data_IF_893176610088
#
_entry.id   IF_893176610088
#
_cell.length_a   1.000
_cell.length_b   1.000
_cell.length_c   1.000
_cell.angle_alpha   90.00
_cell.angle_beta   90.00
_cell.angle_gamma   90.00
#
_symmetry.space_group_name_H-M   'P 1'
#
loop_
_entity.id
_entity.type
_entity.pdbx_description
1 polymer ?
#
# COMPACT_ATOMS: atom_id res chain seq x y z
N UNK A 1 12.49 5.68 32.88
CA UNK A 1 12.95 6.41 31.64
C UNK A 1 13.52 7.92 32.53
N UNK A 2 14.70 8.43 31.70
CA UNK A 2 15.06 9.53 32.17
C UNK A 2 14.10 11.07 31.32
N UNK A 3 14.01 11.86 32.50
CA UNK A 3 12.89 12.69 32.09
C UNK A 3 13.48 13.69 31.10
N UNK A 4 14.34 14.44 31.10
CA UNK A 4 15.58 14.76 30.19
C UNK A 4 15.31 13.97 28.68
N UNK A 5 15.48 12.90 28.45
CA UNK A 5 15.40 11.93 27.79
C UNK A 5 14.33 11.92 27.08
N UNK A 6 12.93 11.44 27.77
CA UNK A 6 11.14 11.39 27.50
C UNK A 6 11.05 13.09 26.62
N UNK A 7 11.57 14.37 27.62
CA UNK A 7 11.08 15.57 27.11
C UNK A 7 11.59 16.04 25.67
N UNK A 8 12.99 15.48 25.47
CA UNK A 8 13.74 15.65 24.17
C UNK A 8 12.79 14.98 23.13
N UNK A 9 12.50 13.19 23.05
CA UNK A 9 11.85 12.83 22.37
C UNK A 9 10.84 13.08 22.01
N UNK A 10 9.92 13.72 23.04
CA UNK A 10 8.71 14.14 22.47
C UNK A 10 8.37 14.91 21.91
N UNK A 11 9.13 16.28 22.20
CA UNK A 11 9.32 17.43 21.00
C UNK A 11 9.93 16.88 20.00
N UNK A 12 10.90 16.44 19.76
CA UNK A 12 11.28 15.94 18.33
C UNK A 12 10.38 14.66 17.27
N UNK A 13 9.33 14.07 18.45
CA UNK A 13 8.43 13.24 17.70
C UNK A 13 7.45 13.71 16.55
N UNK A 14 7.66 13.32 15.30
CA UNK A 14 6.75 13.46 14.34
C UNK A 14 5.63 12.96 14.21
N UNK A 15 4.27 13.17 14.08
CA UNK A 15 2.65 12.63 14.34
C UNK A 15 2.57 12.46 13.09
N UNK A 16 1.10 11.49 12.87
CA UNK A 16 0.98 11.72 12.09
C UNK A 16 -0.29 12.57 11.65
N UNK A 17 -0.53 12.92 12.73
CA UNK A 17 -2.00 13.73 12.38
C UNK A 17 -1.09 15.26 12.03
N UNK A 18 -0.08 15.69 12.53
CA UNK A 18 0.49 16.78 12.40
C UNK A 18 1.27 17.03 10.73
N UNK A 19 1.80 15.97 10.17
CA UNK A 19 2.44 15.59 8.65
C UNK A 19 0.99 15.27 7.74
N UNK A 20 0.07 14.67 8.03
CA UNK A 20 -0.51 14.66 7.34
C UNK A 20 -1.63 14.74 7.16
N UNK A 21 -3.19 15.24 6.19
CA UNK A 21 -4.34 15.20 6.38
C UNK A 21 -4.82 14.18 5.71
N UNK A 22 -5.81 13.37 6.49
CA UNK A 22 -6.49 12.39 6.22
C UNK A 22 -7.91 11.65 6.73
N UNK A 23 -8.01 12.89 7.50
CA UNK A 23 -10.00 12.69 8.05
C UNK A 23 -10.94 12.96 6.84
N UNK A 24 -11.81 11.95 7.16
CA UNK A 24 -12.63 11.70 6.18
C UNK A 24 -12.44 11.08 5.08
N UNK A 25 -11.03 10.56 4.67
CA UNK A 25 -10.74 9.76 3.51
C UNK A 25 -10.38 8.74 3.90
N UNK A 26 -11.14 7.53 4.38
CA UNK A 26 -11.03 6.50 4.74
C UNK A 26 -11.39 5.94 3.72
N UNK A 27 -10.47 4.52 3.28
CA UNK A 27 -10.83 4.18 1.60
C UNK A 27 -10.70 2.84 1.68
N UNK A 28 -10.54 1.94 3.05
CA UNK A 28 -10.83 0.59 3.19
C UNK A 28 -10.49 0.63 4.81
N UNK A 29 -11.12 -0.80 4.98
CA UNK A 29 -11.22 -1.33 6.32
C UNK A 29 -11.43 -3.05 6.35
N UNK A 30 -10.27 -3.90 6.98
CA UNK A 30 -10.28 -5.03 7.18
C UNK A 30 -9.90 -5.96 8.48
N UNK A 31 -9.77 -7.07 8.50
CA UNK A 31 -9.27 -7.43 9.57
C UNK A 31 -7.87 -6.90 9.95
N UNK A 32 -6.98 -6.36 8.92
CA UNK A 32 -5.77 -5.87 9.26
C UNK A 32 -5.56 -4.15 9.47
N UNK A 33 -6.61 -3.72 9.93
CA UNK A 33 -7.29 -2.31 10.45
C UNK A 33 -7.26 -1.38 9.33
N UNK A 34 -7.43 -0.45 9.26
CA UNK A 34 -8.06 1.02 8.55
C UNK A 34 -6.66 1.50 7.43
N UNK A 35 -7.35 1.89 6.36
CA UNK A 35 -6.39 2.33 4.97
C UNK A 35 -6.80 3.83 5.18
N UNK A 36 -6.83 4.76 5.09
CA UNK A 36 -6.68 6.34 4.76
C UNK A 36 -5.80 7.16 3.50
N UNK A 37 -6.52 7.28 2.51
CA UNK A 37 -5.87 8.24 1.55
C UNK A 37 -5.61 9.59 2.01
N UNK A 38 -4.37 10.27 2.13
CA UNK A 38 -3.49 11.17 3.13
C UNK A 38 -2.90 12.08 2.14
N UNK A 39 -2.71 13.47 2.33
CA UNK A 39 -1.86 14.53 1.46
C UNK A 39 -0.96 14.85 2.83
N UNK A 40 -0.18 15.15 2.47
CA UNK A 40 0.89 16.08 3.47
C UNK A 40 0.63 17.44 3.38
N UNK A 41 0.70 17.89 4.81
CA UNK A 41 0.12 19.26 5.10
C UNK A 41 1.44 20.36 4.64
N UNK A 42 2.27 19.60 4.80
CA UNK A 42 3.52 20.93 4.88
C UNK A 42 4.02 21.35 2.96
N UNK A 43 2.89 20.85 2.89
CA UNK A 43 2.99 20.99 1.23
C UNK A 43 4.31 20.85 0.19
N UNK A 44 5.14 19.75 0.80
CA UNK A 44 6.52 19.78 -0.33
C UNK A 44 6.19 19.02 -1.35
N UNK A 45 5.20 18.26 -1.66
CA UNK A 45 4.93 17.73 -2.63
C UNK A 45 3.11 17.40 -2.88
N UNK A 46 2.53 17.62 -3.83
CA UNK A 46 1.58 17.17 -4.25
C UNK A 46 1.18 15.22 -4.54
N UNK A 47 1.79 14.50 -3.89
CA UNK A 47 1.65 13.12 -3.85
C UNK A 47 0.43 12.45 -2.94
N UNK A 48 -0.48 11.70 -3.69
CA UNK A 48 -1.41 10.94 -2.61
C UNK A 48 -0.38 9.84 -2.09
N UNK A 49 -0.82 9.65 -0.51
CA UNK A 49 -0.04 8.78 0.29
C UNK A 49 -1.31 7.24 0.66
N UNK A 50 -1.08 6.47 0.83
CA UNK A 50 -2.04 5.65 2.14
C UNK A 50 -1.60 5.66 3.31
N UNK A 51 -2.33 5.62 4.35
CA UNK A 51 -1.95 5.98 5.73
C UNK A 51 -2.65 4.57 6.17
N UNK A 52 -1.75 3.49 6.77
CA UNK A 52 -2.71 2.17 7.14
C UNK A 52 -2.12 2.20 8.66
N UNK A 53 -3.35 2.36 9.42
CA UNK A 53 -3.73 2.14 10.53
C UNK A 53 -3.80 0.66 11.13
N UNK A 54 -2.84 -0.32 11.88
CA UNK A 54 -3.18 -1.21 12.27
C UNK A 54 -3.84 -1.69 13.35
N UNK A 55 -4.72 -2.42 13.02
CA UNK A 55 -5.95 -2.68 13.97
C UNK A 55 -4.97 -3.10 15.39
N UNK A 56 -5.80 -2.66 16.63
CA UNK A 56 -4.83 -3.39 17.62
C UNK A 56 -4.50 -2.00 18.59
N UNK A 57 -3.77 -2.42 19.69
CA UNK A 57 -2.64 -1.55 20.35
C UNK A 57 -1.64 -2.37 21.05
N UNK A 58 -0.06 -1.21 20.24
CA UNK A 58 0.68 -1.59 20.79
C UNK A 58 1.26 -2.60 19.57
N UNK A 59 2.29 -3.20 19.45
CA UNK A 59 3.46 -3.73 18.44
C UNK A 59 2.84 -5.22 18.24
N UNK A 60 1.62 -5.84 17.70
CA UNK A 60 1.63 -6.98 17.69
C UNK A 60 2.76 -7.82 16.65
N UNK A 61 2.77 -9.07 17.49
CA UNK A 61 3.92 -9.89 16.31
C UNK A 61 3.64 -9.98 14.76
N UNK A 62 2.16 -9.89 14.67
CA UNK A 62 2.29 -9.88 13.11
C UNK A 62 2.50 -8.36 12.31
N UNK A 63 2.08 -7.28 13.18
CA UNK A 63 2.95 -5.70 13.06
C UNK A 63 4.19 -6.23 13.13
N UNK A 64 4.78 -6.69 13.81
CA UNK A 64 6.17 -6.51 14.15
C UNK A 64 7.23 -7.12 12.57
N UNK A 65 6.63 -8.44 12.66
CA UNK A 65 6.69 -8.88 11.14
C UNK A 65 6.65 -8.41 9.80
N UNK A 66 5.32 -7.76 9.72
CA UNK A 66 5.15 -6.90 8.68
C UNK A 66 6.47 -5.43 8.24
N UNK A 67 6.48 -4.74 9.54
CA UNK A 67 7.22 -4.10 9.40
C UNK A 67 8.85 -4.48 9.05
N UNK A 68 9.48 -5.46 9.66
CA UNK A 68 10.87 -6.07 9.33
C UNK A 68 10.41 -6.09 8.22
N UNK A 69 10.05 -7.22 7.16
CA UNK A 69 9.86 -7.40 6.21
C UNK A 69 9.80 -6.32 4.89
N UNK A 70 8.98 -5.31 5.25
CA UNK A 70 9.11 -4.27 4.50
C UNK A 70 9.97 -3.41 4.35
N UNK A 71 10.82 -3.08 5.65
CA UNK A 71 11.88 -2.56 5.68
C UNK A 71 12.69 -2.86 4.86
N UNK A 72 13.36 -4.46 4.63
CA UNK A 72 14.37 -4.86 3.94
C UNK A 72 13.75 -5.13 2.49
N UNK A 73 12.36 -5.21 1.82
CA UNK A 73 12.07 -5.38 0.74
C UNK A 73 12.20 -4.32 0.12
N UNK A 74 12.62 -3.96 -1.12
CA UNK A 74 12.91 -3.16 -2.27
C UNK A 74 12.84 -3.27 -3.70
N UNK A 75 11.61 -3.17 -4.48
CA UNK A 75 11.63 -4.04 -5.40
C UNK A 75 10.41 -2.89 -6.01
N UNK A 76 10.36 -2.47 -7.37
CA UNK A 76 9.57 -1.54 -7.76
C UNK A 76 7.97 -2.41 -8.18
N UNK A 77 8.10 -3.38 -8.07
CA UNK A 77 6.94 -4.26 -7.86
C UNK A 77 6.63 -5.02 -6.60
N UNK A 78 6.65 -3.85 -5.64
CA UNK A 78 6.67 -4.71 -4.31
C UNK A 78 6.24 -3.53 -3.66
N UNK A 79 5.35 -3.01 -2.65
CA UNK A 79 4.93 -2.02 -2.47
C UNK A 79 5.64 -2.00 -1.36
N UNK A 80 6.64 -0.25 -0.98
CA UNK A 80 7.47 0.09 -0.38
C UNK A 80 7.07 0.84 1.07
N UNK A 81 7.41 0.50 1.80
CA UNK A 81 7.22 1.35 3.66
C UNK A 81 7.81 2.42 3.47
N UNK A 82 7.34 3.60 3.15
CA UNK A 82 7.59 4.68 3.50
C UNK A 82 8.51 5.58 4.89
N UNK A 83 7.70 4.94 5.81
CA UNK A 83 7.52 5.15 7.52
C UNK A 83 6.73 5.11 8.10
N UNK A 84 6.97 4.67 9.39
CA UNK A 84 6.18 4.21 10.80
C UNK A 84 6.12 5.31 11.23
N UNK A 85 4.96 5.36 11.88
CA UNK A 85 4.55 6.12 12.98
C UNK A 85 4.18 5.88 14.00
N UNK A 86 4.49 5.83 15.59
CA UNK A 86 4.26 5.47 16.39
C UNK A 86 3.36 6.12 17.32
N UNK A 87 1.99 5.77 18.09
CA UNK A 87 1.59 6.82 18.33
C UNK A 87 1.25 6.60 19.71
N UNK A 88 2.18 7.34 20.77
CA UNK A 88 2.47 6.52 22.26
C UNK A 88 1.31 6.57 22.91
N UNK A 89 0.15 7.74 22.51
CA UNK A 89 -0.74 8.39 23.74
C UNK A 89 -1.76 7.02 23.42
N UNK A 90 -2.38 6.73 22.00
CA UNK A 90 -3.50 5.55 22.13
C UNK A 90 -2.80 4.23 21.32
N UNK A 91 -1.45 4.25 21.82
CA UNK A 91 -0.62 3.28 21.84
C UNK A 91 -0.67 2.15 19.94
N UNK A 92 -1.06 2.98 19.29
CA UNK A 92 -1.22 3.09 17.69
C UNK A 92 0.08 2.70 17.19
N UNK A 93 -0.14 1.93 15.70
CA UNK A 93 0.92 1.89 14.84
C UNK A 93 0.66 2.01 13.46
N UNK A 94 1.03 3.26 12.72
CA UNK A 94 0.85 3.52 11.28
C UNK A 94 2.10 3.24 10.35
N UNK A 95 1.51 2.91 9.59
CA UNK A 95 2.00 2.81 7.78
C UNK A 95 1.97 3.76 7.12
N UNK A 96 2.78 4.17 6.69
CA UNK A 96 2.56 4.97 5.41
C UNK A 96 3.21 4.73 4.06
N UNK A 97 2.76 4.62 2.91
CA UNK A 97 2.85 3.96 1.95
C UNK A 97 2.72 5.15 0.57
N UNK A 98 3.23 4.90 -0.66
CA UNK A 98 2.75 5.42 -2.13
C UNK A 98 1.56 4.98 -1.88
N UNK A 99 0.13 5.78 -2.64
CA UNK A 99 -1.41 5.73 -2.83
C UNK A 99 -1.20 5.30 -4.44
N UNK A 100 -1.94 3.81 -4.61
CA UNK A 100 -2.02 3.12 -5.74
C UNK A 100 -3.54 3.50 -6.14
N UNK A 101 -3.44 4.39 -6.61
CA UNK A 101 -5.40 4.42 -7.58
C UNK A 101 -6.21 3.90 -7.77
N UNK A 102 -5.54 2.61 -8.51
CA UNK A 102 -6.44 1.32 -8.71
C UNK A 102 -6.23 0.00 -8.13
N UNK A 103 -6.55 -1.24 -7.73
CA UNK A 103 -6.52 -2.29 -7.89
C UNK A 103 -6.84 -3.39 -9.05
N UNK A 104 -5.53 -4.28 -9.52
CA UNK A 104 -6.15 -5.09 -10.57
C UNK A 104 -7.27 -5.94 -10.62
N UNK A 105 -8.35 -5.97 -9.23
CA UNK A 105 -9.77 -6.47 -9.75
C UNK A 105 -10.33 -5.42 -9.85
N UNK A 106 -10.93 -4.10 -9.04
CA UNK A 106 -11.25 -3.23 -10.32
C UNK A 106 -11.05 -3.07 -11.70
N UNK A 107 -10.00 -2.90 -12.11
CA UNK A 107 -9.49 -2.67 -13.62
C UNK A 107 -10.29 -4.45 -13.93
N UNK A 108 -10.01 -5.28 -13.56
CA UNK A 108 -11.28 -6.85 -14.19
C UNK A 108 -12.32 -6.45 -14.06
N UNK A 109 -13.28 -5.97 -12.94
CA UNK A 109 -14.12 -5.98 -13.13
C UNK A 109 -15.05 -5.10 -14.10
N UNK A 110 -14.24 -3.98 -14.12
CA UNK A 110 -14.60 -2.76 -15.03
C UNK A 110 -14.87 -3.49 -16.07
N UNK A 111 -13.63 -4.17 -16.75
CA UNK A 111 -13.61 -5.05 -18.33
C UNK A 111 -14.92 -5.76 -18.17
N UNK A 112 -14.99 -6.99 -17.27
CA UNK A 112 -15.87 -7.81 -17.02
C UNK A 112 -17.35 -7.23 -17.56
N UNK A 113 -17.54 -6.32 -16.50
CA UNK A 113 -18.93 -5.41 -16.72
C UNK A 113 -19.32 -5.02 -17.98
N UNK A 114 -17.86 -4.21 -18.67
CA UNK A 114 -17.98 -3.83 -19.99
C UNK A 114 -18.71 -4.65 -21.22
N UNK A 115 -18.04 -5.97 -20.79
CA UNK A 115 -18.51 -7.35 -21.72
C UNK A 115 -19.91 -7.44 -21.66
N UNK A 116 -20.29 -7.67 -20.28
CA UNK A 116 -21.91 -7.55 -20.08
C UNK A 116 -22.85 -6.52 -20.85
N UNK A 117 -22.53 -5.54 -21.09
CA UNK A 117 -22.88 -4.17 -22.02
C UNK A 117 -22.88 -4.25 -22.90
N UNK A 118 -22.62 -5.39 -23.79
CA UNK A 118 -22.39 -5.24 -25.42
C UNK A 118 -21.28 -4.50 -25.79
N UNK A 119 -20.63 -3.50 -25.64
CA UNK A 119 -19.57 -2.86 -25.60
C UNK A 119 -17.79 -3.84 -25.21
N UNK A 120 -17.67 -4.22 -26.27
CA UNK A 120 -16.48 -5.40 -25.99
C UNK A 120 -15.04 -4.44 -25.24
N UNK A 121 -14.48 -3.56 -24.23
CA UNK A 121 -13.28 -3.32 -24.04
C UNK A 121 -12.30 -4.60 -23.79
N UNK A 122 -11.77 -4.88 -24.67
CA UNK A 122 -10.87 -6.26 -24.17
C UNK A 122 -10.36 -5.69 -23.79
N UNK A 123 -9.71 -5.95 -22.54
CA UNK A 123 -8.08 -5.98 -22.40
C UNK A 123 -6.98 -5.85 -23.12
N UNK A 124 -6.44 -4.86 -23.23
CA UNK A 124 -5.56 -4.42 -24.34
C UNK A 124 -4.45 -5.62 -23.88
N UNK A 125 -4.10 -6.50 -25.04
CA UNK A 125 -3.64 -8.03 -25.05
C UNK A 125 -1.55 -7.88 -23.98
N UNK A 126 -1.17 -6.67 -24.64
CA UNK A 126 -0.02 -5.99 -24.02
C UNK A 126 -0.30 -5.35 -22.64
N UNK A 127 -1.21 -5.06 -21.86
CA UNK A 127 -1.41 -4.51 -20.56
C UNK A 127 -1.69 -5.35 -19.96
N UNK A 128 -2.16 -6.95 -20.41
CA UNK A 128 -1.98 -8.33 -19.77
C UNK A 128 -0.59 -8.71 -19.61
N UNK A 129 0.30 -8.44 -20.96
CA UNK A 129 1.41 -9.05 -20.66
C UNK A 129 2.05 -8.23 -19.70
N UNK A 130 2.37 -6.95 -19.69
CA UNK A 130 2.87 -6.26 -18.79
C UNK A 130 2.61 -6.52 -17.43
N UNK A 131 1.21 -7.08 -16.82
CA UNK A 131 0.77 -6.83 -15.71
C UNK A 131 1.51 -8.31 -16.07
N UNK A 132 1.16 -9.19 -16.01
CA UNK A 132 1.57 -10.75 -16.51
C UNK A 132 3.36 -10.63 -15.68
N UNK A 133 4.11 -9.97 -16.21
CA UNK A 133 5.40 -9.69 -16.34
C UNK A 133 5.83 -8.96 -14.97
N UNK A 134 5.28 -7.91 -14.62
CA UNK A 134 5.42 -7.20 -13.21
C UNK A 134 5.43 -8.03 -12.29
N UNK A 135 4.45 -8.64 -12.02
CA UNK A 135 3.68 -9.59 -11.04
C UNK A 135 4.37 -11.05 -11.01
N UNK A 136 5.55 -11.37 -11.81
CA UNK A 136 6.29 -13.09 -11.81
C UNK A 136 7.43 -11.75 -11.55
N UNK A 137 8.21 -11.02 -11.70
CA UNK A 137 8.99 -9.58 -11.24
C UNK A 137 9.29 -9.72 -9.86
N UNK A 138 8.01 -9.22 -9.37
CA UNK A 138 7.46 -8.82 -8.28
C UNK A 138 8.14 -9.74 -7.24
N UNK A 139 7.37 -11.15 -7.53
CA UNK A 139 6.79 -12.44 -6.88
C UNK A 139 8.82 -13.63 -6.90
N UNK A 140 9.18 -13.09 -7.76
CA UNK A 140 10.69 -13.32 -8.13
C UNK A 140 11.44 -12.83 -7.21
N UNK A 141 11.51 -12.00 -7.05
CA UNK A 141 11.90 -10.83 -5.96
C UNK A 141 11.69 -11.20 -4.91
N UNK A 142 10.52 -11.40 -4.46
CA UNK A 142 10.22 -11.86 -3.07
C UNK A 142 10.99 -13.62 -2.52
N UNK A 143 10.66 -14.06 -3.52
CA UNK A 143 11.18 -15.77 -3.31
C UNK A 143 12.49 -15.84 -3.25
N UNK A 144 13.27 -14.74 -4.45
CA UNK A 144 14.79 -14.64 -4.07
C UNK A 144 15.50 -14.51 -2.88
N UNK A 145 14.43 -13.22 -2.18
CA UNK A 145 14.55 -13.07 -0.61
C UNK A 145 14.05 -14.08 0.90
N UNK A 146 13.79 -15.07 -0.01
CA UNK A 146 13.08 -16.70 1.08
C UNK A 146 12.15 -15.79 1.35
N UNK A 147 11.01 -14.39 0.77
CA UNK A 147 9.58 -14.65 1.37
C UNK A 147 8.39 -15.10 0.63
N UNK A 148 7.73 -15.85 1.45
CA UNK A 148 7.06 -16.50 0.56
C UNK A 148 5.40 -15.55 1.41
N UNK A 149 4.78 -15.08 -0.50
CA UNK A 149 3.76 -14.07 -0.02
C UNK A 149 2.32 -15.25 0.61
N UNK A 150 1.97 -16.11 -0.02
CA UNK A 150 1.02 -17.19 0.61
C UNK A 150 0.09 -16.99 0.71
N UNK A 151 -0.85 -15.59 0.29
CA UNK A 151 -1.71 -15.48 -0.02
C UNK A 151 -2.03 -14.35 -1.45
N UNK A 152 -1.53 -15.45 -2.81
CA UNK A 152 -1.54 -14.59 -4.04
C UNK A 152 -3.17 -14.42 -4.82
N UNK A 153 -4.05 -13.44 -3.76
CA UNK A 153 -5.29 -13.15 -4.39
C UNK A 153 -5.26 -11.74 -5.12
N UNK A 154 -6.45 -11.82 -6.32
CA UNK A 154 -6.13 -10.89 -7.29
C UNK A 154 -6.27 -9.27 -6.62
N UNK A 155 -6.62 -9.07 -5.50
CA UNK A 155 -6.93 -8.00 -4.50
C UNK A 155 -5.66 -7.38 -4.16
N UNK A 156 -4.80 -8.30 -3.65
CA UNK A 156 -3.80 -7.59 -3.58
C UNK A 156 -2.64 -7.10 -4.47
N UNK A 157 -3.00 -7.16 -5.59
CA UNK A 157 -2.09 -6.24 -7.11
C UNK A 157 -2.22 -4.70 -6.92
N UNK A 158 -1.83 -4.16 -6.80
CA UNK A 158 -1.89 -2.94 -6.89
C UNK A 158 -1.67 -2.48 -8.04
N UNK A 159 -2.86 -1.25 -8.76
CA UNK A 159 -1.68 -0.94 -10.05
C UNK A 159 -2.36 1.01 -9.82
N UNK A 160 -0.52 1.69 -10.17
CA UNK A 160 -0.70 2.84 -10.14
C UNK A 160 -0.27 3.45 -11.59
N UNK A 161 -1.40 4.17 -12.48
CA UNK A 161 -0.90 5.16 -13.16
C UNK A 161 0.44 6.06 -13.78
N UNK A 162 0.91 6.50 -11.67
CA UNK A 162 2.30 7.49 -11.76
C UNK A 162 3.05 6.66 -12.18
N UNK A 163 4.29 7.88 -12.94
CA UNK A 163 5.58 7.36 -13.61
C UNK A 163 6.01 7.26 -12.04
N UNK A 164 7.00 6.23 -12.06
CA UNK A 164 8.40 6.20 -11.60
C UNK A 164 9.25 6.76 -11.46
N UNK A 165 9.97 7.72 -10.76
CA UNK A 165 11.14 8.25 -10.68
C UNK A 165 12.49 7.23 -10.62
N UNK A 166 12.44 6.39 -11.73
CA UNK A 166 13.96 5.55 -11.53
C UNK A 166 15.20 6.27 -11.47
N UNK A 167 16.01 5.90 -11.01
CA UNK A 167 17.65 6.48 -10.21
C UNK A 167 18.40 6.68 -11.77
N UNK A 168 17.65 6.63 -12.96
CA UNK A 168 18.64 6.88 -14.40
C UNK A 168 16.87 7.85 -15.29
N UNK A 169 17.93 9.28 -15.21
CA UNK A 169 17.10 10.20 -15.70
C UNK A 169 16.47 9.82 -17.42
N UNK A 170 15.46 9.05 -16.97
CA UNK A 170 14.53 8.43 -18.36
C UNK A 170 13.45 8.22 -17.58
N UNK A 171 12.78 9.42 -17.75
CA UNK A 171 10.83 9.43 -17.58
C UNK A 171 10.22 8.13 -18.33
N UNK A 172 10.48 6.93 -18.25
CA UNK A 172 9.79 6.04 -19.31
C UNK A 172 8.42 6.11 -18.46
N UNK A 173 7.33 6.38 -19.00
CA UNK A 173 5.89 5.92 -18.96
C UNK A 173 5.49 4.57 -18.24
N UNK A 174 6.15 4.39 -17.17
CA UNK A 174 5.80 2.90 -16.90
C UNK A 174 4.58 2.77 -15.91
N UNK A 175 3.63 2.32 -16.14
CA UNK A 175 2.22 2.08 -15.60
C UNK A 175 2.76 0.79 -14.35
N UNK A 176 2.98 1.20 -13.17
CA UNK A 176 3.27 0.05 -12.62
C UNK A 176 2.26 -1.03 -11.52
N UNK A 177 2.10 -2.21 -11.89
CA UNK A 177 2.01 -3.22 -10.53
C UNK A 177 2.55 -3.26 -9.09
N UNK A 178 2.23 -3.17 -8.13
CA UNK A 178 2.66 -3.28 -6.48
C UNK A 178 2.01 -4.52 -6.25
N UNK A 179 3.18 -5.83 -5.69
CA UNK A 179 2.43 -6.41 -4.58
C UNK A 179 1.92 -5.64 -3.20
N UNK A 180 0.89 -5.39 -3.06
CA UNK A 180 0.38 -5.25 -1.75
C UNK A 180 0.78 -6.66 -0.66
N UNK A 181 1.42 -6.67 0.38
CA UNK A 181 1.43 -7.82 1.10
C UNK A 181 0.17 -7.90 2.12
N UNK A 182 -0.96 -7.02 1.97
CA UNK A 182 -1.92 -6.66 2.72
C UNK A 182 -3.27 -6.48 2.21
N UNK A 183 -3.98 -7.68 1.85
CA UNK A 183 -5.39 -7.26 1.37
C UNK A 183 -6.48 -5.72 2.16
N UNK A 184 -6.43 -5.08 0.89
CA UNK A 184 -7.67 -3.80 1.25
C UNK A 184 -9.37 -4.54 1.14
N UNK A 185 -9.97 -4.85 2.21
CA UNK A 185 -10.82 -5.24 2.35
C UNK A 185 -11.94 -4.04 1.97
N UNK A 186 -12.56 -3.64 0.59
CA UNK A 186 -12.97 -2.95 0.74
C UNK A 186 -14.57 -3.23 1.26
N UNK A 187 -15.17 -2.05 1.62
CA UNK A 187 -16.53 -1.57 2.58
C UNK A 187 -17.35 -2.00 0.97
N UNK A 188 -18.78 -3.39 1.20
CA UNK A 188 -19.16 -4.17 -0.17
C UNK A 188 -18.31 -5.26 -0.44
N UNK A 189 -17.68 -6.01 0.59
CA UNK A 189 -17.97 -7.90 0.53
C UNK A 189 -17.79 -7.76 1.63
N UNK A 190 -19.21 -8.76 2.18
CA UNK A 190 -19.81 -9.16 3.12
C UNK A 190 -19.75 -10.75 1.87
N UNK A 191 -19.09 -11.54 2.36
CA UNK A 191 -19.40 -12.99 1.93
C UNK A 191 -18.04 -13.39 1.60
N UNK A 192 -17.65 -14.97 1.56
CA UNK A 192 -16.44 -15.38 1.19
C UNK A 192 -15.48 -15.28 2.41
N UNK A 193 -15.34 -15.92 3.78
CA UNK A 193 -14.62 -16.24 4.25
C UNK A 193 -14.93 -18.47 3.74
N UNK A 194 -13.81 -18.70 3.38
CA UNK A 194 -13.84 -20.51 3.91
C UNK A 194 -13.24 -20.76 4.93
#
# INVERSE_FOLDING_TARGET
>A
MDYDFKVKLTGERERVEDLFEYEGCKVGRGTYGHVYKAKRKDGKDDKDYALKQIEGTGISMSACREIALLRELKHPNVISLQKVFLSHADRKVWLLFDYAEHDLWHIIKFHRASKANKKPVQLPRGMVKSLLYQILDGIHYLHANWVLHRDLLLDFFLYSTRLFHTKNKQKTGHRSVFINLHPQQHEGREGWSL
#
